data_IF_208759851193
#
_entry.id   IF_208759851193
#
_cell.length_a   1.000
_cell.length_b   1.000
_cell.length_c   1.000
_cell.angle_alpha   90.00
_cell.angle_beta   90.00
_cell.angle_gamma   90.00
#
_symmetry.space_group_name_H-M   'P 1'
#
loop_
_entity.id
_entity.type
_entity.pdbx_description
1 polymer ?
#
# COMPACT_ATOMS: atom_id res chain seq x y z
N UNK A 1 -18.51 -16.34 6.11
CA UNK A 1 -16.59 -16.43 5.96
C UNK A 1 -16.21 -15.33 5.14
N UNK A 2 -15.22 -14.49 6.32
CA UNK A 2 -14.96 -13.33 5.41
C UNK A 2 -13.71 -13.53 4.70
N UNK A 3 -13.75 -13.81 3.11
CA UNK A 3 -12.66 -14.12 2.70
C UNK A 3 -11.67 -13.30 2.75
N UNK A 4 -10.44 -13.45 2.88
CA UNK A 4 -9.09 -12.53 2.89
C UNK A 4 -8.87 -12.23 2.00
N UNK A 5 -7.50 -10.99 1.33
CA UNK A 5 -7.25 -11.20 0.32
C UNK A 5 -6.16 -12.21 0.32
N UNK A 6 -5.78 -12.52 -1.60
CA UNK A 6 -4.68 -13.70 -1.36
C UNK A 6 -3.70 -12.51 -1.64
N UNK A 7 -2.75 -12.64 -0.33
CA UNK A 7 -1.22 -11.64 -0.53
C UNK A 7 -0.36 -12.79 -0.86
N UNK A 8 0.77 -12.23 -1.34
CA UNK A 8 2.19 -12.87 -1.56
C UNK A 8 2.73 -13.29 -0.23
N UNK A 9 3.38 -14.73 -0.22
CA UNK A 9 3.30 -15.32 1.40
C UNK A 9 4.50 -14.18 1.91
N UNK A 10 5.32 -13.71 2.09
CA UNK A 10 5.95 -12.58 2.42
C UNK A 10 5.89 -11.55 3.37
N UNK A 11 4.15 -11.28 2.42
CA UNK A 11 3.51 -9.90 2.97
C UNK A 11 2.74 -10.51 3.62
N UNK A 12 1.85 -11.88 4.13
CA UNK A 12 0.87 -12.31 4.76
C UNK A 12 0.87 -12.05 6.04
N UNK A 13 1.84 -12.35 6.79
CA UNK A 13 2.18 -11.77 8.05
C UNK A 13 2.07 -10.52 8.56
N UNK A 14 2.99 -9.24 8.08
CA UNK A 14 2.41 -8.33 8.48
C UNK A 14 1.43 -7.77 8.26
N UNK A 15 0.75 -7.87 6.74
CA UNK A 15 -0.42 -7.63 6.97
C UNK A 15 -1.79 -8.01 7.84
N UNK A 16 -1.78 -9.37 8.26
CA UNK A 16 -2.12 -9.49 9.29
C UNK A 16 -2.19 -9.28 10.66
N UNK A 17 -0.86 -8.98 11.23
CA UNK A 17 -0.41 -7.94 12.13
C UNK A 17 -1.29 -6.67 11.93
N UNK A 18 -0.95 -6.11 10.74
CA UNK A 18 -1.89 -4.37 10.88
C UNK A 18 -3.03 -4.52 11.04
N UNK A 19 -4.22 -5.77 10.71
CA UNK A 19 -5.43 -6.16 10.74
C UNK A 19 -6.04 -5.92 12.38
N UNK A 20 -5.42 -6.05 13.17
CA UNK A 20 -5.08 -6.31 14.58
C UNK A 20 -4.45 -5.50 14.94
N UNK A 21 -4.65 -4.50 14.39
CA UNK A 21 -3.98 -2.77 15.09
C UNK A 21 -5.06 -2.16 15.40
N UNK A 22 -5.04 -1.33 16.14
CA UNK A 22 -6.09 0.07 16.36
C UNK A 22 -6.37 0.83 14.55
N UNK A 23 -7.53 0.71 14.32
CA UNK A 23 -7.74 1.48 13.03
C UNK A 23 -7.74 3.11 12.97
N UNK A 24 -7.11 3.46 12.62
CA UNK A 24 -6.65 4.84 12.05
C UNK A 24 -7.79 5.39 11.19
N UNK A 25 -8.18 7.10 11.61
CA UNK A 25 -9.23 7.70 10.54
C UNK A 25 -8.38 7.61 9.45
N UNK A 26 -9.30 7.40 8.09
CA UNK A 26 -9.20 7.51 6.75
C UNK A 26 -8.35 9.20 6.45
N UNK A 27 -8.13 9.88 7.29
CA UNK A 27 -7.87 11.22 6.95
C UNK A 27 -6.55 11.50 6.96
N UNK A 28 -6.53 10.56 8.10
CA UNK A 28 -4.99 10.23 8.89
C UNK A 28 -4.01 9.67 8.27
N UNK A 29 -4.27 8.56 7.51
CA UNK A 29 -3.44 7.39 7.05
C UNK A 29 -3.52 7.85 5.50
N UNK A 30 -4.68 8.95 4.82
CA UNK A 30 -3.96 9.51 3.63
C UNK A 30 -3.13 10.85 3.90
N UNK A 31 -3.29 11.41 4.97
CA UNK A 31 -1.80 12.47 5.34
C UNK A 31 -0.53 11.62 5.41
N UNK A 32 -0.62 10.39 6.45
CA UNK A 32 0.30 9.71 6.11
C UNK A 32 0.95 8.85 4.74
N UNK A 33 0.27 8.57 3.49
CA UNK A 33 0.14 8.41 2.28
C UNK A 33 1.29 9.67 1.90
N UNK A 34 0.56 11.11 1.78
CA UNK A 34 1.08 12.16 1.27
C UNK A 34 2.69 12.06 1.38
N UNK A 35 2.76 12.12 2.71
CA UNK A 35 4.35 12.42 3.59
C UNK A 35 5.03 11.30 2.81
N UNK A 36 5.01 9.67 2.80
CA UNK A 36 5.00 9.01 2.11
C UNK A 36 5.54 9.35 0.89
N UNK A 37 4.81 9.81 0.30
CA UNK A 37 5.19 10.08 -1.34
C UNK A 37 6.23 11.65 -1.43
N UNK A 38 6.16 12.29 -0.30
CA UNK A 38 6.87 13.41 -0.49
C UNK A 38 8.34 12.79 0.03
N UNK A 39 8.78 11.92 0.35
CA UNK A 39 9.68 11.31 1.22
C UNK A 39 10.68 10.03 0.13
N UNK A 40 9.70 9.69 -0.60
CA UNK A 40 10.39 8.60 -1.77
C UNK A 40 10.59 9.68 -3.20
N UNK A 41 9.60 10.95 -3.37
CA UNK A 41 9.89 11.74 -4.34
C UNK A 41 11.72 12.45 -3.73
N UNK A 42 11.89 12.55 -2.58
CA UNK A 42 13.06 13.19 -2.23
C UNK A 42 14.37 12.02 -2.59
N UNK A 43 13.96 11.22 -2.47
CA UNK A 43 14.93 10.01 -3.09
C UNK A 43 15.32 10.19 -3.90
N UNK A 44 13.78 9.86 -5.10
CA UNK A 44 13.60 9.63 -6.62
C UNK A 44 14.90 10.88 -7.53
N UNK A 45 14.32 11.89 -6.91
CA UNK A 45 15.43 13.17 -7.25
C UNK A 45 17.07 13.03 -6.93
N UNK A 46 16.93 11.80 -5.87
CA UNK A 46 18.47 11.31 -6.05
C UNK A 46 18.97 10.63 -6.62
N UNK A 47 17.99 9.86 -6.89
CA UNK A 47 18.55 8.49 -7.73
C UNK A 47 17.39 8.23 -8.74
N UNK A 48 17.76 8.17 -10.07
CA UNK A 48 16.82 7.84 -11.14
C UNK A 48 16.57 6.01 -10.86
N UNK A 49 16.72 5.31 -10.38
CA UNK A 49 16.77 4.32 -10.30
C UNK A 49 15.30 4.06 -9.63
N UNK A 50 14.93 4.75 -8.30
CA UNK A 50 13.48 4.89 -8.16
C UNK A 50 12.24 5.13 -8.98
N UNK A 51 11.16 4.04 -8.57
CA UNK A 51 10.19 3.86 -9.51
C UNK A 51 9.07 4.71 -8.91
N UNK A 52 9.26 6.15 -9.57
CA UNK A 52 8.62 7.42 -8.58
C UNK A 52 7.21 7.41 -9.67
N UNK A 53 6.83 6.84 -10.48
CA UNK A 53 5.56 6.64 -11.11
C UNK A 53 4.49 5.73 -10.91
N UNK A 54 5.63 4.76 -10.23
CA UNK A 54 5.03 3.60 -9.99
C UNK A 54 4.30 4.00 -8.00
N UNK A 55 5.64 4.37 -7.20
CA UNK A 55 5.00 4.93 -6.27
C UNK A 55 3.70 5.93 -6.27
N UNK A 56 4.06 6.67 -7.07
CA UNK A 56 2.56 7.80 -7.36
C UNK A 56 1.51 6.84 -6.95
N UNK A 57 1.44 6.05 -8.01
CA UNK A 57 0.26 4.95 -8.52
C UNK A 57 -0.34 4.28 -7.15
N UNK A 58 0.56 3.50 -6.76
CA UNK A 58 0.61 2.92 -5.74
C UNK A 58 -0.36 3.91 -4.39
N UNK A 59 0.37 4.92 -4.36
CA UNK A 59 0.01 6.19 -3.26
C UNK A 59 -1.63 6.23 -3.76
N UNK A 60 -1.90 6.53 -4.94
CA UNK A 60 -3.28 6.77 -5.47
C UNK A 60 -4.10 5.85 -5.46
N UNK A 61 -3.44 4.68 -5.65
CA UNK A 61 -4.55 3.45 -5.19
C UNK A 61 -5.11 3.14 -3.85
N UNK A 62 -3.86 3.35 -2.90
CA UNK A 62 -3.98 3.18 -1.36
C UNK A 62 -4.87 4.43 -0.72
N UNK A 63 -4.83 5.31 -1.60
CA UNK A 63 -6.20 6.10 -0.99
C UNK A 63 -7.43 5.81 -1.33
N UNK A 64 -8.05 5.92 -2.72
CA UNK A 64 -9.24 4.83 -3.22
C UNK A 64 -9.51 4.13 -2.65
N UNK A 65 -8.53 2.73 -2.45
CA UNK A 65 -9.02 1.94 -1.58
C UNK A 65 -9.95 2.18 -0.41
N UNK A 66 -8.93 3.30 0.12
CA UNK A 66 -9.72 3.39 2.22
C UNK A 66 -10.76 4.39 2.01
N UNK A 67 -11.10 4.97 0.74
CA UNK A 67 -12.17 5.44 0.20
C UNK A 67 -13.45 4.49 -0.27
N UNK A 68 -13.17 3.86 -0.88
CA UNK A 68 -13.80 3.03 -1.87
C UNK A 68 -14.02 1.59 -0.62
N UNK A 69 -13.38 1.41 0.44
CA UNK A 69 -13.88 0.23 1.26
C UNK A 69 -15.20 -0.34 1.45
N UNK A 70 -15.35 -1.21 1.18
CA UNK A 70 -17.07 -1.83 1.73
C UNK A 70 -17.14 -1.64 3.40
N UNK A 71 -18.37 -1.62 3.86
CA UNK A 71 -18.89 -2.08 5.06
C UNK A 71 -18.11 -3.42 5.82
N UNK A 72 -17.36 -2.87 6.90
CA UNK A 72 -16.31 -4.02 7.75
C UNK A 72 -15.64 -4.48 6.76
N UNK A 73 -14.77 -4.31 5.89
CA UNK A 73 -13.76 -3.74 5.38
C UNK A 73 -12.66 -2.89 5.12
N UNK A 74 -12.67 -2.34 5.86
CA UNK A 74 -11.94 -0.77 6.20
C UNK A 74 -10.70 -1.31 6.44
N UNK A 75 -10.67 -2.12 7.78
CA UNK A 75 -9.22 -2.85 7.97
C UNK A 75 -8.69 -3.42 6.53
N UNK A 76 -9.25 -3.77 5.59
CA UNK A 76 -7.96 -4.33 4.48
C UNK A 76 -7.66 -3.75 3.81
N UNK A 77 -8.42 -2.09 4.06
CA UNK A 77 -7.67 -0.85 3.38
C UNK A 77 -6.29 -0.50 4.07
N UNK A 78 -7.03 -0.25 5.10
CA UNK A 78 -5.89 0.13 6.17
C UNK A 78 -4.50 -0.40 5.93
N UNK A 79 -4.60 -2.11 6.50
CA UNK A 79 -3.50 -2.61 6.36
C UNK A 79 -2.73 -2.71 4.56
N UNK A 80 -3.11 -2.41 3.76
CA UNK A 80 -2.91 -1.94 2.65
C UNK A 80 -1.53 -1.04 2.60
N UNK A 81 -2.57 0.09 3.26
CA UNK A 81 -2.30 1.35 2.66
C UNK A 81 -0.62 1.59 4.06
N UNK A 82 -0.58 0.91 5.15
CA UNK A 82 0.07 0.84 6.25
C UNK A 82 1.24 0.27 5.62
N UNK A 83 1.27 -0.99 4.92
CA UNK A 83 2.10 -2.18 4.25
C UNK A 83 2.83 -1.25 3.53
N UNK A 84 2.31 -0.57 2.23
CA UNK A 84 2.93 0.43 1.62
C UNK A 84 4.08 1.51 2.25
N UNK A 85 3.36 1.94 3.46
CA UNK A 85 4.40 3.10 4.19
C UNK A 85 5.58 2.60 5.17
N UNK A 86 5.05 1.19 5.32
CA UNK A 86 6.08 0.80 6.53
C UNK A 86 7.37 -0.03 5.93
N UNK A 87 7.44 -0.74 5.06
CA UNK A 87 7.81 -1.50 4.32
C UNK A 87 9.31 -0.99 3.71
N UNK A 88 9.35 0.71 3.92
CA UNK A 88 10.27 1.33 3.72
C UNK A 88 11.32 1.55 4.46
N UNK A 89 11.08 1.02 5.83
CA UNK A 89 11.70 1.01 6.90
C UNK A 89 13.44 0.63 6.75
N UNK A 90 13.34 -0.43 6.17
CA UNK A 90 14.48 -0.95 5.12
C UNK A 90 15.08 -0.37 4.23
N UNK A 91 16.64 0.37 4.77
CA UNK A 91 17.39 1.33 3.16
C UNK A 91 17.25 0.29 1.86
N UNK A 92 16.54 -0.92 1.49
CA UNK A 92 16.74 -2.06 0.26
C UNK A 92 15.93 -1.44 -0.50
N UNK A 93 14.33 -0.51 -0.20
CA UNK A 93 13.32 -0.48 -1.38
C UNK A 93 13.89 0.73 -2.26
N UNK A 94 14.66 1.83 -1.55
CA UNK A 94 14.91 2.92 -2.41
C UNK A 94 16.33 2.73 -3.00
N UNK A 95 16.91 1.33 -3.10
CA UNK A 95 17.90 0.93 -3.74
C UNK A 95 18.05 -0.01 -5.10
N UNK A 96 16.85 -0.53 -5.05
CA UNK A 96 16.11 -1.51 -6.37
C UNK A 96 15.52 -1.07 -7.24
N UNK A 97 15.69 -1.68 -8.66
CA UNK A 97 14.34 -1.14 -9.38
C UNK A 97 12.88 -2.15 -9.35
N UNK A 98 13.24 -2.98 -8.21
CA UNK A 98 12.42 -3.89 -7.49
C UNK A 98 11.25 -3.79 -6.48
N UNK A 99 12.00 -2.80 -5.73
CA UNK A 99 11.77 -2.31 -4.34
C UNK A 99 9.52 -1.90 -3.98
N UNK A 100 8.83 -1.88 -5.27
CA UNK A 100 7.46 -1.39 -5.11
C UNK A 100 6.53 -2.46 -4.97
N UNK A 101 7.27 -4.37 -5.66
CA UNK A 101 6.68 -4.62 -6.39
C UNK A 101 5.61 -5.49 -5.68
N UNK A 102 6.32 -5.52 -4.15
CA UNK A 102 5.18 -6.37 -3.00
C UNK A 102 4.05 -5.48 -2.89
N UNK A 103 4.57 -4.23 -2.48
CA UNK A 103 3.37 -3.48 -2.52
C UNK A 103 1.88 -2.95 -3.58
N UNK A 104 2.39 -3.26 -4.82
CA UNK A 104 1.76 -3.52 -5.61
C UNK A 104 1.06 -4.98 -5.99
N UNK A 105 1.56 -6.09 -5.49
CA UNK A 105 0.79 -7.45 -5.38
C UNK A 105 -0.22 -7.40 -4.34
N UNK A 106 0.31 -6.67 -3.39
CA UNK A 106 -0.83 -6.32 -1.42
C UNK A 106 -1.79 -5.75 -2.05
N UNK A 107 -1.52 -4.54 -2.73
CA UNK A 107 -2.75 -3.21 -3.13
C UNK A 107 -3.72 -3.64 -4.26
N UNK A 108 -3.06 -4.60 -5.27
CA UNK A 108 -3.51 -5.07 -6.05
C UNK A 108 -4.27 -6.14 -5.48
N UNK A 109 -4.31 -7.42 -4.50
CA UNK A 109 -4.82 -8.30 -4.17
C UNK A 109 -6.57 -7.88 -3.16
N UNK A 110 -6.20 -6.47 -2.21
CA UNK A 110 -7.20 -5.75 -1.91
C UNK A 110 -8.26 -5.26 -2.88
N UNK A 111 -7.68 -4.49 -3.88
CA UNK A 111 -8.36 -3.97 -4.84
C UNK A 111 -9.53 -5.34 -5.29
N UNK A 112 -8.73 -6.35 -5.69
CA UNK A 112 -9.12 -7.92 -6.35
C UNK A 112 -10.78 -8.25 -5.44
N UNK A 113 -10.12 -8.13 -4.20
CA UNK A 113 -10.66 -8.58 -3.11
C UNK A 113 -12.12 -7.95 -2.66
N UNK A 114 -12.13 -6.44 -3.00
CA UNK A 114 -12.59 -5.31 -3.19
C UNK A 114 -13.85 -5.17 -3.94
N UNK A 115 -13.63 -5.98 -5.10
CA UNK A 115 -14.04 -6.07 -6.56
C UNK A 115 -14.33 -4.82 -7.07
N UNK A 116 -12.72 -4.27 -7.46
CA UNK A 116 -12.63 -3.18 -7.68
C UNK A 116 -11.19 -2.62 -8.61
N UNK A 117 -11.41 -4.10 -9.85
CA UNK A 117 -10.28 -3.80 -10.52
C UNK A 117 -9.97 -2.91 -11.53
N UNK A 118 -10.31 -1.75 -11.54
CA UNK A 118 -10.24 -0.13 -12.21
C UNK A 118 -9.13 0.00 -10.77
N UNK A 119 -8.62 -0.22 -9.95
CA UNK A 119 -8.21 -0.06 -8.72
C UNK A 119 -7.31 -0.91 -8.83
N UNK A 120 -6.68 -2.10 -9.73
CA UNK A 120 -5.25 -2.50 -9.94
C UNK A 120 -4.15 -1.62 -10.72
N UNK A 121 -2.75 -1.75 -10.39
CA UNK A 121 -1.70 -1.28 -10.68
C UNK A 121 -0.80 -2.10 -11.63
N UNK A 122 -1.14 -2.35 -12.98
CA UNK A 122 -0.48 -2.82 -14.00
C UNK A 122 1.36 -2.12 -13.94
#
# INVERSE_FOLDING_TARGET
MSQTPQLPPKAVALFKQYLTETPKPVHQLAAELDAYLEFVGKAASRNEGVQWDLAQRLTDTAKALLTAAPEGKHMHAQAAARYLIEDLDADDDLVGSDGFEDDRLVLNAVAQHFGRPDLVVD
#
